data_IF_484502444205
#
_entry.id   IF_484502444205
#
_cell.length_a   1.000
_cell.length_b   1.000
_cell.length_c   1.000
_cell.angle_alpha   90.00
_cell.angle_beta   90.00
_cell.angle_gamma   90.00
#
_symmetry.space_group_name_H-M   'P 1'
#
loop_
_entity.id
_entity.type
_entity.pdbx_description
1 polymer ?
#
# COMPACT_ATOMS: atom_id res chain seq x y z
N UNK A 1 -41.79 35.91 -7.01
CA UNK A 1 -41.31 35.42 -5.80
C UNK A 1 -41.28 36.36 -4.86
N UNK A 2 -41.89 36.31 -3.41
CA UNK A 2 -41.68 36.60 -2.52
C UNK A 2 -39.85 36.72 -1.78
N UNK A 3 -39.66 37.55 -1.33
CA UNK A 3 -38.41 38.06 -0.21
C UNK A 3 -38.11 36.63 0.55
N UNK A 4 -39.12 36.37 1.25
CA UNK A 4 -38.94 35.36 1.95
C UNK A 4 -38.75 34.01 1.00
N UNK A 5 -39.49 33.75 0.15
CA UNK A 5 -38.69 32.86 -0.75
C UNK A 5 -37.14 32.24 -1.53
N UNK A 6 -37.19 33.75 -1.49
CA UNK A 6 -35.34 34.21 -1.43
C UNK A 6 -34.41 33.53 -0.52
N UNK A 7 -34.79 34.46 0.70
CA UNK A 7 -34.57 34.20 1.76
C UNK A 7 -34.49 32.37 2.16
N UNK A 8 -35.30 31.90 2.00
CA UNK A 8 -35.70 30.36 1.92
C UNK A 8 -34.65 29.41 1.37
N UNK A 9 -34.65 30.12 0.03
CA UNK A 9 -33.68 29.03 -1.19
C UNK A 9 -32.37 29.61 -0.73
N UNK A 10 -31.79 30.57 0.07
CA UNK A 10 -30.69 30.98 0.37
C UNK A 10 -30.13 30.06 1.40
N UNK A 11 -30.82 29.72 2.81
CA UNK A 11 -30.70 29.18 3.60
C UNK A 11 -30.61 27.32 3.08
N UNK A 12 -31.63 26.57 2.56
CA UNK A 12 -31.24 25.70 2.05
C UNK A 12 -30.10 25.44 0.68
N UNK A 13 -29.62 26.40 0.39
CA UNK A 13 -28.17 26.33 -0.62
C UNK A 13 -27.21 26.33 0.97
N UNK A 14 -27.37 27.29 2.10
CA UNK A 14 -25.86 26.71 2.60
C UNK A 14 -26.22 25.52 3.42
N UNK A 15 -27.39 24.97 3.47
CA UNK A 15 -27.33 23.93 4.42
C UNK A 15 -26.93 22.57 3.31
N UNK A 16 -27.05 22.89 2.30
CA UNK A 16 -26.54 21.80 1.17
C UNK A 16 -24.94 22.00 1.11
N UNK A 17 -24.49 23.30 0.77
CA UNK A 17 -22.99 23.58 1.02
C UNK A 17 -22.36 22.49 2.33
N UNK A 18 -22.80 23.32 3.61
CA UNK A 18 -22.59 22.64 4.75
C UNK A 18 -22.24 21.03 4.78
N UNK A 19 -23.55 20.62 4.37
CA UNK A 19 -23.23 19.05 4.23
C UNK A 19 -21.96 18.26 3.53
N UNK A 20 -21.89 19.54 2.38
CA UNK A 20 -20.86 18.77 1.28
C UNK A 20 -19.97 19.00 1.66
N UNK A 21 -19.30 19.87 2.63
CA UNK A 21 -18.27 20.08 3.17
C UNK A 21 -17.84 18.98 4.33
N UNK A 22 -19.31 18.95 4.99
CA UNK A 22 -18.62 17.39 5.84
C UNK A 22 -18.67 16.63 5.70
N UNK A 23 -19.33 16.05 4.32
CA UNK A 23 -19.06 14.98 3.34
C UNK A 23 -17.02 14.55 3.16
N UNK A 24 -16.66 16.14 2.40
CA UNK A 24 -15.18 16.40 2.16
C UNK A 24 -14.44 15.97 3.15
N UNK A 25 -15.16 16.30 3.99
CA UNK A 25 -14.20 16.11 5.73
C UNK A 25 -14.06 14.61 6.27
N UNK A 26 -14.77 14.13 6.17
CA UNK A 26 -15.73 12.68 6.45
C UNK A 26 -14.46 11.74 4.97
N UNK A 27 -14.22 12.27 3.80
CA UNK A 27 -13.79 11.56 2.53
C UNK A 27 -11.67 11.92 3.02
N UNK A 28 -11.10 12.91 3.65
CA UNK A 28 -10.37 13.17 4.21
C UNK A 28 -9.70 12.32 5.32
N UNK A 29 -10.65 12.09 6.52
CA UNK A 29 -10.46 10.88 7.12
C UNK A 29 -9.94 9.61 6.99
N UNK A 30 -10.71 9.31 6.33
CA UNK A 30 -10.87 8.10 5.39
C UNK A 30 -9.39 7.81 4.48
N UNK A 31 -9.11 9.12 3.53
CA UNK A 31 -7.83 8.88 2.98
C UNK A 31 -6.73 9.01 3.84
N UNK A 32 -6.60 9.56 5.05
CA UNK A 32 -5.32 9.72 5.73
C UNK A 32 -5.37 8.08 6.81
N UNK A 33 -6.66 7.31 7.02
CA UNK A 33 -6.58 6.07 7.56
C UNK A 33 -5.69 5.37 6.37
N UNK A 34 -6.25 5.20 4.81
CA UNK A 34 -5.52 4.76 4.16
C UNK A 34 -4.19 5.03 3.84
N UNK A 35 -3.35 6.39 4.00
CA UNK A 35 -2.56 6.68 3.50
C UNK A 35 -1.51 5.80 5.28
N UNK A 36 -1.73 5.66 6.29
CA UNK A 36 -1.45 5.12 7.72
C UNK A 36 -1.13 3.59 7.42
N UNK A 37 -2.37 3.06 6.92
CA UNK A 37 -2.31 1.69 6.55
C UNK A 37 -0.97 1.17 5.47
N UNK A 38 -1.04 2.15 4.14
CA UNK A 38 -0.13 2.00 3.40
C UNK A 38 1.02 1.62 4.07
N UNK A 39 1.39 2.86 4.88
CA UNK A 39 2.45 3.01 5.16
C UNK A 39 2.92 1.44 5.91
N UNK A 40 2.43 1.44 6.73
CA UNK A 40 2.48 -0.24 7.82
C UNK A 40 2.72 -1.62 6.80
N UNK A 41 1.54 -1.45 5.66
CA UNK A 41 1.60 -2.50 4.64
C UNK A 41 3.62 -2.57 3.84
N UNK A 42 3.63 -1.58 3.58
CA UNK A 42 5.08 -0.99 3.10
C UNK A 42 6.00 -1.46 3.68
N UNK A 43 6.43 -1.37 5.12
CA UNK A 43 7.22 -1.53 6.31
C UNK A 43 7.24 -2.92 6.83
N UNK A 44 6.06 -3.90 6.31
CA UNK A 44 5.64 -5.19 6.64
C UNK A 44 6.16 -5.96 5.63
N UNK A 45 5.91 -5.31 4.33
CA UNK A 45 6.54 -6.15 2.69
C UNK A 45 7.79 -5.97 2.95
N UNK A 46 8.74 -4.53 3.35
CA UNK A 46 10.43 -4.61 3.36
C UNK A 46 11.18 -5.60 3.98
N UNK A 47 10.12 -6.06 5.31
CA UNK A 47 10.39 -6.93 6.78
C UNK A 47 10.73 -8.36 6.10
N UNK A 48 9.64 -8.75 5.11
CA UNK A 48 9.16 -10.01 4.68
C UNK A 48 10.02 -9.89 3.69
N UNK A 49 10.26 -9.05 2.34
CA UNK A 49 11.38 -9.10 1.65
C UNK A 49 12.91 -9.89 2.15
N UNK A 50 13.23 -9.12 2.98
CA UNK A 50 14.36 -9.20 3.63
C UNK A 50 14.50 -10.65 4.66
N UNK A 51 13.62 -10.97 5.12
CA UNK A 51 13.56 -12.36 6.09
C UNK A 51 13.49 -13.46 4.30
N UNK A 52 12.53 -13.10 3.74
CA UNK A 52 12.99 -14.24 2.14
C UNK A 52 14.33 -14.31 2.00
N UNK A 53 15.15 -13.35 1.90
CA UNK A 53 16.42 -13.16 1.39
C UNK A 53 17.64 -13.84 2.36
N UNK A 54 17.21 -14.01 3.63
CA UNK A 54 17.86 -14.35 4.53
C UNK A 54 17.69 -15.95 4.40
N UNK A 55 16.51 -16.48 4.34
CA UNK A 55 15.77 -18.23 4.06
C UNK A 55 16.30 -18.71 2.79
N UNK A 56 16.59 -17.52 2.04
CA UNK A 56 17.28 -18.02 0.61
C UNK A 56 18.39 -18.67 0.59
N UNK A 57 19.25 -17.55 1.35
CA UNK A 57 20.81 -17.67 1.50
C UNK A 57 21.05 -18.63 2.47
N UNK A 58 19.79 -19.52 3.57
CA UNK A 58 20.18 -20.32 4.39
C UNK A 58 19.97 -21.28 3.92
N UNK A 59 19.49 -21.87 2.81
CA UNK A 59 18.98 -23.12 2.15
C UNK A 59 19.96 -22.90 1.12
N UNK A 60 20.24 -22.17 0.40
CA UNK A 60 22.11 -22.02 -0.20
C UNK A 60 23.06 -22.90 0.63
N UNK A 61 23.02 -22.20 1.68
CA UNK A 61 24.35 -22.95 2.69
C UNK A 61 23.91 -24.12 3.12
N UNK A 62 22.95 -24.58 3.26
CA UNK A 62 22.29 -26.09 3.54
C UNK A 62 22.52 -27.14 2.29
N UNK A 63 22.90 -26.49 0.99
CA UNK A 63 22.98 -26.95 -0.01
C UNK A 63 22.05 -28.01 -0.79
N UNK A 64 20.42 -26.83 -0.10
CA UNK A 64 19.23 -27.14 -1.34
C UNK A 64 19.68 -26.67 -2.61
N UNK A 65 19.33 -27.52 -3.62
CA UNK A 65 19.44 -27.23 -5.01
C UNK A 65 18.53 -25.79 -5.57
N UNK A 66 19.42 -24.87 -6.00
CA UNK A 66 18.83 -23.35 -6.59
C UNK A 66 17.45 -23.83 -7.32
N UNK A 67 17.11 -24.77 -7.95
CA UNK A 67 16.24 -25.04 -8.82
C UNK A 67 14.74 -25.24 -7.50
N UNK A 68 14.98 -26.07 -6.71
CA UNK A 68 13.93 -26.12 -5.75
C UNK A 68 13.93 -24.55 -5.86
N UNK A 69 14.73 -24.15 -4.79
CA UNK A 69 14.72 -22.98 -4.09
C UNK A 69 13.62 -21.78 -4.81
N UNK A 70 14.16 -21.75 -6.29
CA UNK A 70 13.69 -21.16 -7.13
C UNK A 70 12.15 -21.28 -7.30
N UNK A 71 11.71 -22.50 -6.99
CA UNK A 71 10.68 -23.02 -7.58
C UNK A 71 9.49 -22.90 -5.85
N UNK A 72 10.33 -23.23 -5.16
CA UNK A 72 9.33 -22.85 -3.47
C UNK A 72 9.33 -20.81 -3.30
N UNK A 73 10.06 -20.66 -3.89
CA UNK A 73 10.60 -18.84 -3.30
C UNK A 73 9.41 -18.18 -4.43
N UNK A 74 9.15 -19.01 -5.40
CA UNK A 74 8.41 -18.11 -6.51
C UNK A 74 9.24 -16.98 -7.32
N UNK A 75 10.36 -17.14 -7.23
CA UNK A 75 11.57 -16.54 -7.94
C UNK A 75 12.30 -16.92 -9.03
N UNK A 76 12.18 -16.28 -10.63
CA UNK A 76 13.36 -16.75 -11.38
C UNK A 76 14.19 -17.00 -11.11
N UNK A 77 14.83 -17.90 -12.08
CA UNK A 77 16.14 -18.49 -11.45
C UNK A 77 17.76 -17.78 -11.82
N UNK A 78 16.88 -16.39 -12.61
CA UNK A 78 18.52 -15.35 -13.10
C UNK A 78 17.82 -14.54 -11.55
N UNK A 79 16.30 -14.14 -10.95
CA UNK A 79 16.41 -13.27 -9.90
C UNK A 79 17.31 -14.17 -8.29
N UNK A 80 16.69 -15.39 -8.49
CA UNK A 80 17.80 -15.81 -7.41
C UNK A 80 19.11 -15.93 -7.30
N UNK A 81 19.64 -16.06 -8.49
CA UNK A 81 21.40 -15.26 -9.16
C UNK A 81 21.71 -14.57 -8.07
N UNK A 82 20.76 -13.04 -8.75
CA UNK A 82 21.24 -12.18 -8.86
C UNK A 82 21.47 -11.76 -7.46
N UNK A 83 20.33 -12.20 -6.38
CA UNK A 83 19.95 -12.40 -4.94
C UNK A 83 20.96 -12.97 -4.00
N UNK A 84 21.90 -14.08 -4.55
CA UNK A 84 23.17 -14.55 -4.11
C UNK A 84 24.09 -14.38 -4.60
N UNK A 85 24.54 -13.36 -5.11
CA UNK A 85 25.80 -12.43 -5.53
C UNK A 85 25.61 -11.31 -5.18
N UNK A 86 24.32 -10.65 -4.27
CA UNK A 86 24.72 -9.57 -3.44
C UNK A 86 24.28 -8.28 -4.48
N UNK A 87 24.42 -8.80 -5.97
CA UNK A 87 23.71 -8.08 -7.02
C UNK A 87 22.39 -7.04 -6.37
N UNK A 88 22.20 -6.08 -6.35
CA UNK A 88 20.52 -5.68 -5.52
C UNK A 88 19.67 -5.69 -7.05
N UNK A 89 18.88 -6.80 -7.45
CA UNK A 89 18.07 -6.73 -8.41
C UNK A 89 17.20 -5.54 -8.23
N UNK A 90 16.97 -4.81 -9.14
CA UNK A 90 16.19 -3.36 -9.51
C UNK A 90 15.18 -3.96 -9.01
N UNK A 91 14.22 -3.68 -8.03
CA UNK A 91 12.65 -3.82 -7.71
C UNK A 91 12.41 -3.03 -7.28
#
# INVERSE_FOLDING_TARGET
MDKDEHIAQLRARRHRVEAIETTLESIRDVESSLQEMKEILSKQLKVERAERLADIREADKAGVPKTRISKEVGLSRANLYNHLKGTPADE
#
